data_IF_403499360964
#
_entry.id   IF_403499360964
#
_cell.length_a   1.000
_cell.length_b   1.000
_cell.length_c   1.000
_cell.angle_alpha   90.00
_cell.angle_beta   90.00
_cell.angle_gamma   90.00
#
_symmetry.space_group_name_H-M   'P 1'
#
loop_
_entity.id
_entity.type
_entity.pdbx_description
1 polymer ?
#
# COMPACT_ATOMS: atom_id res chain seq x y z
N UNK A 1 -21.45 -12.61 10.14
CA UNK A 1 -22.03 -12.12 11.55
C UNK A 1 -22.56 -13.33 12.35
N UNK A 2 -23.51 -14.01 11.19
CA UNK A 2 -24.21 -15.45 12.37
C UNK A 2 -23.30 -16.43 12.18
N UNK A 3 -22.70 -16.64 11.63
CA UNK A 3 -21.52 -17.89 11.69
C UNK A 3 -20.52 -17.34 13.02
N UNK A 4 -20.36 -16.37 13.60
CA UNK A 4 -19.69 -16.02 14.67
C UNK A 4 -20.72 -15.93 15.88
N UNK A 5 -21.62 -15.85 16.22
CA UNK A 5 -22.87 -16.41 16.90
C UNK A 5 -22.87 -17.52 16.81
N UNK A 6 -23.04 -18.59 16.25
CA UNK A 6 -22.94 -19.68 16.28
C UNK A 6 -21.23 -20.11 16.66
N UNK A 7 -20.46 -20.09 16.11
CA UNK A 7 -18.93 -20.15 16.72
C UNK A 7 -19.19 -20.03 18.30
N UNK A 8 -19.68 -18.97 19.10
CA UNK A 8 -19.33 -18.73 20.12
C UNK A 8 -20.56 -19.28 21.26
N UNK A 9 -21.81 -19.83 20.34
CA UNK A 9 -22.94 -20.39 21.12
C UNK A 9 -22.15 -21.64 21.93
N UNK A 10 -22.68 -21.58 23.85
CA UNK A 10 -22.80 -23.08 24.36
C UNK A 10 -23.09 -23.89 23.51
N UNK A 11 -22.43 -25.43 24.39
CA UNK A 11 -22.79 -26.51 23.54
C UNK A 11 -24.52 -26.77 23.41
N UNK A 12 -25.18 -27.05 22.50
CA UNK A 12 -26.60 -27.32 22.30
C UNK A 12 -27.32 -27.97 23.53
N UNK A 13 -27.01 -28.83 24.31
CA UNK A 13 -27.39 -29.54 25.81
C UNK A 13 -27.32 -28.38 26.99
N UNK A 14 -26.68 -27.38 26.66
CA UNK A 14 -27.34 -26.08 27.65
C UNK A 14 -27.89 -25.17 27.22
N UNK A 15 -27.11 -24.65 26.02
CA UNK A 15 -28.00 -23.70 25.12
C UNK A 15 -29.66 -24.15 24.69
N UNK A 16 -30.15 -25.35 24.59
CA UNK A 16 -31.51 -25.14 24.50
C UNK A 16 -32.30 -25.76 25.49
N UNK A 17 -31.59 -25.76 26.72
CA UNK A 17 -32.40 -25.67 28.17
C UNK A 17 -32.73 -24.41 28.44
N UNK A 18 -31.97 -23.06 28.04
CA UNK A 18 -32.36 -21.38 28.07
C UNK A 18 -33.66 -21.10 27.67
N UNK A 19 -34.51 -19.87 28.40
CA UNK A 19 -35.58 -19.22 28.11
C UNK A 19 -35.13 -18.47 26.66
N UNK A 20 -36.18 -18.75 25.69
CA UNK A 20 -35.88 -17.79 24.29
C UNK A 20 -35.42 -15.92 24.74
N UNK A 21 -35.53 -15.44 26.27
CA UNK A 21 -35.28 -14.26 26.37
C UNK A 21 -33.95 -14.42 26.58
N UNK A 22 -33.33 -15.81 27.25
CA UNK A 22 -31.93 -16.06 27.70
C UNK A 22 -31.24 -15.92 26.77
N UNK A 23 -31.81 -16.56 25.05
CA UNK A 23 -30.51 -17.10 24.07
C UNK A 23 -30.79 -15.46 23.48
N UNK A 24 -32.18 -14.97 23.58
CA UNK A 24 -31.88 -13.89 22.64
C UNK A 24 -31.11 -12.59 23.63
N UNK A 25 -30.92 -12.79 24.26
CA UNK A 25 -29.88 -11.84 25.00
C UNK A 25 -28.63 -12.19 25.02
N UNK A 26 -28.34 -12.98 24.52
CA UNK A 26 -26.87 -13.55 24.51
C UNK A 26 -26.24 -13.52 23.56
N UNK A 27 -27.36 -14.24 22.61
CA UNK A 27 -27.04 -13.58 20.98
C UNK A 27 -26.86 -12.55 20.70
N UNK A 28 -27.53 -11.67 21.45
CA UNK A 28 -27.89 -9.98 21.31
C UNK A 28 -25.96 -9.54 22.20
N UNK A 29 -25.58 -9.91 22.93
CA UNK A 29 -24.30 -9.42 23.71
C UNK A 29 -23.15 -9.81 22.76
N UNK A 30 -23.69 -10.99 22.11
CA UNK A 30 -22.38 -11.46 21.30
C UNK A 30 -22.44 -10.66 20.01
N UNK A 31 -23.35 -10.29 19.05
CA UNK A 31 -23.34 -9.53 18.22
C UNK A 31 -22.84 -8.32 18.75
N UNK A 32 -23.14 -7.75 19.86
CA UNK A 32 -22.49 -6.40 20.27
C UNK A 32 -21.03 -6.60 20.03
N UNK A 33 -20.65 -7.80 21.02
CA UNK A 33 -19.20 -7.69 21.13
C UNK A 33 -18.37 -7.79 19.95
N UNK A 34 -18.42 -8.81 19.25
CA UNK A 34 -18.12 -8.73 17.51
C UNK A 34 -18.17 -7.95 16.79
N UNK A 35 -19.59 -6.97 17.04
CA UNK A 35 -19.34 -5.85 15.89
C UNK A 35 -18.42 -4.83 16.55
N UNK A 36 -18.39 -4.70 18.06
CA UNK A 36 -17.11 -3.74 18.58
C UNK A 36 -15.66 -3.98 17.89
N UNK A 37 -15.20 -5.67 18.16
CA UNK A 37 -14.25 -5.93 17.59
C UNK A 37 -14.01 -5.75 16.37
N UNK A 38 -14.97 -5.86 15.18
CA UNK A 38 -14.42 -5.77 14.04
C UNK A 38 -14.46 -4.60 13.30
N UNK A 39 -14.97 -3.35 14.60
CA UNK A 39 -14.87 -2.21 14.28
C UNK A 39 -13.55 -1.61 14.65
N UNK A 40 -13.31 -1.97 15.80
CA UNK A 40 -11.88 -1.54 16.26
C UNK A 40 -10.70 -1.98 15.04
N UNK A 41 -10.82 -3.83 14.80
CA UNK A 41 -9.53 -3.99 14.15
C UNK A 41 -9.77 -3.34 12.43
N UNK A 42 -10.75 -3.03 11.95
CA UNK A 42 -11.38 -1.66 10.81
C UNK A 42 -10.25 -0.60 11.26
N UNK A 43 -10.48 0.16 11.93
CA UNK A 43 -9.93 1.30 12.97
C UNK A 43 -8.47 1.23 12.48
N UNK A 44 -8.00 0.47 13.15
CA UNK A 44 -6.55 -0.26 13.46
C UNK A 44 -5.44 -0.52 11.96
N UNK A 45 -6.58 -1.29 11.29
CA UNK A 45 -6.17 -1.48 10.08
C UNK A 45 -5.93 -0.68 8.90
N UNK A 46 -6.95 0.40 9.23
CA UNK A 46 -7.06 1.53 8.23
C UNK A 46 -5.83 2.18 8.78
N UNK A 47 -5.66 2.80 10.18
CA UNK A 47 -4.55 3.16 10.40
C UNK A 47 -3.05 2.62 10.38
N UNK A 48 -2.95 1.17 10.49
CA UNK A 48 -1.82 0.99 9.84
C UNK A 48 -1.51 1.06 8.29
N UNK A 49 -2.46 1.32 7.68
CA UNK A 49 -2.42 1.49 6.14
C UNK A 49 -1.61 2.52 5.98
N UNK A 50 -2.43 3.62 6.22
CA UNK A 50 -1.89 5.29 6.18
C UNK A 50 -0.13 5.21 6.81
N UNK A 51 -0.04 4.73 7.92
CA UNK A 51 0.99 5.12 8.75
C UNK A 51 1.93 4.01 7.63
N UNK A 52 2.11 3.19 7.30
CA UNK A 52 3.19 2.34 6.13
C UNK A 52 2.96 3.27 4.72
N UNK A 53 1.99 3.89 4.47
CA UNK A 53 1.90 5.01 3.29
C UNK A 53 2.79 6.08 3.73
N UNK A 54 2.65 6.86 4.44
CA UNK A 54 3.17 7.91 5.01
C UNK A 54 4.75 7.34 5.58
N UNK A 55 5.19 6.38 5.88
CA UNK A 55 6.27 6.04 6.04
C UNK A 55 7.17 5.91 4.86
N UNK A 56 6.99 5.49 3.55
CA UNK A 56 7.57 5.21 2.29
C UNK A 56 7.75 6.46 1.74
N UNK A 57 6.47 7.47 1.77
CA UNK A 57 6.40 8.57 1.07
C UNK A 57 7.60 9.77 1.76
N UNK A 58 7.91 9.45 3.14
CA UNK A 58 8.79 9.89 3.86
C UNK A 58 10.11 9.35 3.12
N UNK A 59 10.61 8.34 3.11
CA UNK A 59 11.39 7.71 2.93
C UNK A 59 12.13 8.35 1.40
N UNK A 60 10.79 8.42 0.40
CA UNK A 60 11.27 8.53 -0.82
C UNK A 60 11.32 10.21 -0.94
N UNK A 61 10.73 11.11 -0.05
CA UNK A 61 11.25 12.45 -0.03
C UNK A 61 12.35 12.86 0.26
N UNK A 62 12.93 11.82 1.16
CA UNK A 62 14.56 12.34 1.70
C UNK A 62 15.25 11.73 0.72
N UNK A 63 14.88 10.32 0.09
CA UNK A 63 15.98 10.09 -1.04
C UNK A 63 15.91 11.50 -2.83
N UNK A 64 14.93 11.63 -2.47
CA UNK A 64 14.44 12.82 -3.70
C UNK A 64 15.71 13.79 -3.37
N UNK A 65 15.27 14.49 -2.00
CA UNK A 65 16.02 15.67 -1.26
C UNK A 65 17.53 15.53 -1.31
N UNK A 66 17.79 14.34 -1.14
CA UNK A 66 19.36 13.90 -1.05
C UNK A 66 20.00 14.64 -2.35
N UNK A 67 19.15 13.39 -3.73
CA UNK A 67 19.52 13.88 -5.11
C UNK A 67 19.92 14.94 -5.44
N UNK A 68 18.72 15.76 -5.10
CA UNK A 68 18.40 17.06 -5.25
C UNK A 68 19.78 17.80 -4.80
N UNK A 69 19.82 18.07 -3.69
CA UNK A 69 21.57 18.62 -3.01
C UNK A 69 22.61 17.81 -3.30
N UNK A 70 22.81 16.76 -4.12
CA UNK A 70 24.11 16.25 -4.72
C UNK A 70 24.18 16.79 -6.10
N UNK A 71 22.76 16.83 -6.72
CA UNK A 71 22.59 17.59 -8.11
C UNK A 71 23.29 19.42 -7.87
N UNK A 72 22.12 19.74 -7.23
CA UNK A 72 23.15 20.84 -6.31
C UNK A 72 24.75 21.32 -6.59
N UNK A 73 25.34 20.57 -5.62
CA UNK A 73 26.59 20.51 -5.09
C UNK A 73 27.48 20.34 -6.68
N UNK A 74 27.19 19.12 -7.42
CA UNK A 74 27.42 18.60 -8.59
C UNK A 74 27.42 20.17 -9.82
N UNK A 75 26.58 20.81 -9.63
CA UNK A 75 25.99 21.95 -10.46
C UNK A 75 27.07 22.96 -9.85
N UNK A 76 26.90 23.31 -8.69
CA UNK A 76 28.04 24.57 -7.89
C UNK A 76 29.97 24.32 -8.53
N UNK A 77 30.10 22.73 -8.33
CA UNK A 77 31.75 22.51 -8.57
C UNK A 77 32.16 22.56 -9.84
N UNK A 78 30.88 22.35 -10.74
CA UNK A 78 30.69 22.99 -12.43
C UNK A 78 31.42 23.69 -12.38
N UNK A 79 31.02 25.05 -12.11
CA UNK A 79 30.75 26.33 -11.91
C UNK A 79 32.04 26.95 -11.09
N UNK A 80 32.77 26.41 -10.40
CA UNK A 80 33.73 26.59 -9.90
C UNK A 80 35.05 26.05 -10.59
N UNK A 81 34.79 25.26 -11.70
CA UNK A 81 35.76 24.54 -12.49
C UNK A 81 36.37 23.16 -11.82
N UNK A 82 35.51 22.43 -10.75
CA UNK A 82 36.02 21.22 -9.85
C UNK A 82 35.77 20.12 -10.72
N UNK A 83 36.46 19.16 -10.72
CA UNK A 83 36.33 17.46 -11.87
C UNK A 83 35.21 17.07 -10.60
N UNK A 84 34.03 17.04 -11.37
CA UNK A 84 33.10 16.58 -11.55
C UNK A 84 32.74 15.11 -11.84
N UNK A 85 34.01 14.39 -12.75
CA UNK A 85 34.11 13.00 -13.17
C UNK A 85 35.13 13.05 -12.57
N UNK A 86 35.68 12.30 -12.33
CA UNK A 86 37.53 11.90 -12.01
C UNK A 86 37.35 10.93 -13.47
N UNK A 87 38.10 11.15 -14.66
CA UNK A 87 38.78 10.91 -15.80
C UNK A 87 38.97 9.14 -15.54
N UNK A 88 38.49 8.42 -16.05
CA UNK A 88 38.83 7.02 -15.56
C UNK A 88 40.29 7.11 -16.75
N UNK A 89 41.41 6.20 -15.74
CA UNK A 89 43.14 6.39 -16.42
C UNK A 89 42.88 5.84 -17.64
N UNK A 90 43.59 6.42 -17.94
CA UNK A 90 43.73 5.85 -19.67
C UNK A 90 44.04 4.33 -19.82
N UNK A 91 43.20 3.81 -20.58
CA UNK A 91 43.05 2.51 -21.00
C UNK A 91 44.05 1.98 -22.10
N UNK A 92 44.83 0.86 -22.05
CA UNK A 92 45.82 0.78 -23.19
C UNK A 92 44.32 -0.02 -24.14
N UNK A 93 43.88 -0.21 -25.20
CA UNK A 93 43.58 -1.11 -25.81
C UNK A 93 44.07 -1.91 -26.62
N UNK A 94 45.20 -1.75 -26.80
CA UNK A 94 46.33 -3.21 -27.27
C UNK A 94 46.85 -4.04 -26.18
N UNK A 95 46.02 -4.13 -25.04
CA UNK A 95 46.15 -5.10 -24.26
C UNK A 95 44.96 -5.45 -23.48
N UNK A 96 43.93 -5.06 -24.06
CA UNK A 96 42.51 -5.90 -24.15
C UNK A 96 42.26 -7.17 -24.99
N UNK A 97 41.80 -7.97 -24.18
CA UNK A 97 41.38 -9.53 -24.92
C UNK A 97 40.37 -9.32 -25.81
N UNK A 98 40.27 -9.79 -26.81
CA UNK A 98 39.39 -9.72 -27.70
C UNK A 98 37.98 -9.88 -27.27
N UNK A 99 36.63 -8.85 -27.73
CA UNK A 99 35.43 -8.72 -27.15
C UNK A 99 34.72 -9.96 -26.85
N UNK A 100 34.49 -10.85 -25.95
CA UNK A 100 34.03 -12.21 -26.14
C UNK A 100 32.36 -12.37 -25.93
N UNK A 101 31.53 -10.99 -25.88
CA UNK A 101 29.92 -10.79 -25.36
C UNK A 101 29.36 -10.96 -24.65
N UNK A 102 30.94 -11.48 -23.46
CA UNK A 102 30.19 -12.00 -22.11
C UNK A 102 29.74 -10.66 -20.87
N UNK A 103 30.50 -9.50 -21.76
CA UNK A 103 29.67 -8.15 -20.34
C UNK A 103 28.22 -7.79 -21.14
N UNK A 104 27.38 -8.21 -20.15
CA UNK A 104 26.41 -7.58 -19.77
C UNK A 104 26.33 -5.81 -19.24
N UNK A 105 26.26 -5.57 -20.09
CA UNK A 105 26.12 -3.81 -19.79
C UNK A 105 24.79 -3.82 -18.15
N UNK A 106 25.27 -2.62 -16.95
CA UNK A 106 23.77 -3.26 -16.92
C UNK A 106 23.10 -1.95 -17.54
N UNK A 107 21.76 -2.63 -18.07
CA UNK A 107 20.66 -1.02 -18.55
C UNK A 107 20.83 -0.46 -17.54
N UNK A 108 20.78 1.04 -18.33
CA UNK A 108 20.76 2.19 -16.84
C UNK A 108 19.05 2.01 -16.90
N UNK A 109 18.82 2.24 -15.42
CA UNK A 109 17.09 2.20 -15.16
C UNK A 109 16.53 3.70 -15.46
N UNK A 110 15.69 3.21 -17.09
CA UNK A 110 15.03 4.13 -17.46
C UNK A 110 14.38 5.09 -16.26
N UNK A 111 15.20 6.25 -15.39
CA UNK A 111 14.21 7.69 -15.16
C UNK A 111 13.27 8.32 -15.88
N UNK A 112 12.19 7.21 -16.18
CA UNK A 112 10.78 8.29 -16.32
C UNK A 112 10.52 9.08 -14.81
N UNK A 113 10.19 10.46 -15.49
CA UNK A 113 10.20 11.47 -14.23
C UNK A 113 9.20 10.77 -13.60
N UNK A 114 8.74 10.44 -12.03
CA UNK A 114 7.69 10.04 -11.44
C UNK A 114 6.40 10.92 -11.74
N UNK A 115 6.30 11.29 -12.12
CA UNK A 115 4.85 12.16 -12.26
C UNK A 115 4.01 10.92 -11.72
N UNK A 116 3.68 10.99 -10.46
CA UNK A 116 2.76 10.18 -9.79
C UNK A 116 1.73 10.37 -10.52
N UNK A 117 1.27 9.35 -11.83
CA UNK A 117 0.04 9.55 -11.91
C UNK A 117 -1.06 8.89 -11.09
N UNK A 118 -2.31 9.27 -10.75
CA UNK A 118 -2.78 8.66 -9.37
C UNK A 118 -3.71 7.62 -9.59
N UNK A 119 -3.34 7.02 -10.81
CA UNK A 119 -4.75 6.08 -11.82
C UNK A 119 -4.13 4.92 -12.72
N UNK A 120 -2.66 4.72 -12.15
CA UNK A 120 -2.05 3.59 -12.93
C UNK A 120 -2.14 2.29 -12.80
N UNK A 121 -2.28 2.07 -11.27
CA UNK A 121 -2.72 0.54 -10.36
C UNK A 121 -3.64 0.15 -11.08
N UNK A 122 -4.69 0.86 -12.44
CA UNK A 122 -5.54 0.21 -12.47
C UNK A 122 -5.96 -0.33 -13.93
N UNK A 123 -5.21 -0.26 -14.44
CA UNK A 123 -4.99 -0.94 -16.30
C UNK A 123 -4.07 -1.94 -16.51
N UNK A 124 -2.98 -2.44 -15.58
CA UNK A 124 -2.78 -4.45 -15.96
C UNK A 124 -3.49 -5.47 -14.96
N UNK A 125 -5.50 -5.39 -15.99
CA UNK A 125 -5.78 -6.57 -15.71
C UNK A 125 -6.42 -6.65 -16.54
N UNK A 126 -5.78 -7.65 -17.30
CA UNK A 126 -6.43 -8.37 -18.60
C UNK A 126 -6.24 -9.59 -18.84
N UNK A 127 -7.25 -10.37 -18.86
CA UNK A 127 -7.63 -11.39 -18.37
C UNK A 127 -7.22 -12.84 -18.66
N UNK A 128 -6.19 -13.69 -18.51
CA UNK A 128 -6.28 -15.52 -18.55
C UNK A 128 -5.33 -16.19 -17.73
N UNK A 129 -5.90 -16.80 -16.76
CA UNK A 129 -5.34 -18.14 -16.14
C UNK A 129 -4.56 -18.05 -15.23
N UNK A 130 -4.78 -18.18 -13.24
CA UNK A 130 -4.35 -19.52 -12.97
C UNK A 130 -3.11 -19.44 -11.89
N UNK A 131 -4.23 -19.71 -10.61
CA UNK A 131 -3.41 -19.95 -9.78
C UNK A 131 -2.42 -18.73 -8.82
N UNK A 132 -2.81 -19.02 -7.26
CA UNK A 132 -2.28 -18.78 -6.09
C UNK A 132 -1.82 -17.19 -5.93
N UNK A 133 -2.26 -16.81 -4.94
CA UNK A 133 -1.42 -16.24 -3.20
C UNK A 133 -1.63 -14.73 -3.42
N UNK A 134 -2.20 -14.13 -2.78
CA UNK A 134 -1.89 -13.04 -1.68
C UNK A 134 -3.01 -11.66 -1.69
N UNK A 135 -4.31 -12.04 -1.05
CA UNK A 135 -5.09 -10.72 -0.92
C UNK A 135 -4.27 -9.57 -0.08
N UNK A 136 -3.82 -8.57 -1.06
CA UNK A 136 -3.52 -7.37 -1.22
C UNK A 136 -5.20 -6.44 -1.02
N UNK A 137 -5.42 -6.13 0.26
CA UNK A 137 -6.56 -5.55 0.55
C UNK A 137 -6.25 -4.22 -0.36
N UNK A 138 -7.23 -3.95 -1.58
CA UNK A 138 -7.46 -3.28 -2.42
C UNK A 138 -8.29 -1.96 -1.77
N UNK A 139 -8.05 -0.42 -1.66
CA UNK A 139 -8.92 0.21 -0.95
C UNK A 139 -10.12 0.21 -1.65
N UNK A 140 -11.17 -0.04 -1.49
CA UNK A 140 -12.43 0.58 -2.93
C UNK A 140 -13.27 1.70 -2.74
N UNK A 141 -13.43 2.48 -3.71
CA UNK A 141 -14.14 3.58 -3.73
C UNK A 141 -15.01 3.96 -3.06
N UNK A 142 -16.02 2.85 -2.79
CA UNK A 142 -17.34 2.61 -2.20
C UNK A 142 -17.16 2.80 -0.48
N UNK A 143 -16.23 1.94 -0.58
CA UNK A 143 -15.58 1.97 1.16
C UNK A 143 -15.47 3.10 1.51
N UNK A 144 -14.36 4.77 1.16
CA UNK A 144 -14.25 5.43 0.99
C UNK A 144 -16.15 5.99 0.94
N UNK A 145 -16.75 6.34 -0.39
CA UNK A 145 -17.83 6.61 -0.14
C UNK A 145 -18.70 6.29 0.89
N UNK A 146 -18.92 5.35 1.90
CA UNK A 146 -19.55 4.65 2.79
C UNK A 146 -18.46 5.32 4.30
N UNK A 147 -17.65 5.61 4.20
CA UNK A 147 -16.63 6.51 5.11
C UNK A 147 -17.26 7.64 5.36
N UNK A 148 -17.11 8.43 4.26
CA UNK A 148 -17.85 9.98 3.91
C UNK A 148 -18.93 9.89 4.29
N UNK A 149 -19.84 9.13 4.00
CA UNK A 149 -21.26 9.24 3.89
C UNK A 149 -21.54 9.04 5.77
N UNK A 150 -21.13 7.96 6.38
CA UNK A 150 -20.88 8.15 7.61
C UNK A 150 -20.80 9.41 8.47
N UNK A 151 -19.39 9.84 8.23
CA UNK A 151 -19.49 11.32 9.22
C UNK A 151 -20.10 12.53 8.35
N UNK A 152 -20.16 12.44 7.13
CA UNK A 152 -21.28 13.46 7.01
C UNK A 152 -22.11 13.73 6.94
N UNK A 153 -23.08 12.59 6.96
CA UNK A 153 -24.88 12.02 6.34
C UNK A 153 -24.40 11.81 4.76
N UNK A 154 -25.89 11.14 4.40
CA UNK A 154 -25.90 11.45 3.01
C UNK A 154 -26.00 12.53 2.11
N UNK A 155 -25.10 12.56 1.11
CA UNK A 155 -25.27 14.14 0.21
C UNK A 155 -26.91 14.68 -0.16
N UNK A 156 -26.80 15.67 0.71
CA UNK A 156 -28.18 16.23 -0.16
C UNK A 156 -28.65 16.96 -0.96
N UNK A 157 -29.63 16.18 -1.71
CA UNK A 157 -29.92 16.98 -2.67
C UNK A 157 -30.18 18.53 -2.97
N UNK A 158 -28.87 19.02 -3.65
CA UNK A 158 -29.52 20.43 -3.37
C UNK A 158 -31.08 20.76 -4.44
N UNK A 159 -31.77 21.19 -3.45
CA UNK A 159 -32.91 21.64 -4.07
C UNK A 159 -33.39 22.50 -5.32
N UNK A 160 -33.77 22.55 -6.53
CA UNK A 160 -34.07 22.84 -7.45
C UNK A 160 -35.13 23.78 -7.28
#
# INVERSE_FOLDING_TARGET
MQEIIENQRPPASVFDTWSGSERTFFDHQTWMGASMEQVLKHSFDCQESWNRTYAYAFEQEMNNRYIDDQNRRMHADWHAGRPIVVDPPPVDYASLPPYDGSVSYPTPPLHHSQWVEPRQDQQHVDPQQGGSGSGSGSFSFGEWSEMMTSIFGPPQPRYY
#
